data_IF_254588707616
#
_entry.id   IF_254588707616
#
_cell.length_a   1.000
_cell.length_b   1.000
_cell.length_c   1.000
_cell.angle_alpha   90.00
_cell.angle_beta   90.00
_cell.angle_gamma   90.00
#
_symmetry.space_group_name_H-M   'P 1'
#
loop_
_entity.id
_entity.type
_entity.pdbx_description
1 polymer ?
#
# COMPACT_ATOMS: atom_id res chain seq x y z
N UNK A 1 -10.40 -11.91 2.22
CA UNK A 1 -9.22 -11.16 2.25
C UNK A 1 -8.45 -11.72 3.32
N UNK A 2 -7.07 -11.97 2.55
CA UNK A 2 -6.21 -12.76 3.38
C UNK A 2 -5.19 -11.80 4.45
N UNK A 3 -5.91 -11.18 4.81
CA UNK A 3 -5.11 -9.95 5.81
C UNK A 3 -6.34 -9.57 6.94
N UNK A 4 -5.56 -10.23 8.30
CA UNK A 4 -6.75 -10.45 9.53
C UNK A 4 -6.71 -8.52 9.78
N UNK A 5 -7.79 -8.33 10.11
CA UNK A 5 -8.49 -6.82 10.82
C UNK A 5 -7.37 -6.20 11.58
N UNK A 6 -6.43 -6.65 12.16
CA UNK A 6 -5.33 -5.45 13.10
C UNK A 6 -4.30 -5.85 12.07
N UNK A 7 -4.08 -6.54 11.08
CA UNK A 7 -2.67 -5.89 9.82
C UNK A 7 -3.36 -5.15 8.92
N UNK A 8 -4.87 -5.31 8.57
CA UNK A 8 -5.10 -4.01 7.84
C UNK A 8 -5.14 -2.29 8.49
N UNK A 9 -5.33 -2.38 10.48
CA UNK A 9 -5.03 -1.11 10.47
C UNK A 9 -3.55 -0.96 11.00
N UNK A 10 -2.63 -1.67 11.25
CA UNK A 10 -1.60 -1.76 11.25
C UNK A 10 -1.20 -0.86 9.81
N UNK A 11 -1.21 -1.76 8.95
CA UNK A 11 -1.24 -1.25 7.37
C UNK A 11 -1.36 0.35 7.21
N UNK A 12 -2.66 0.27 6.91
CA UNK A 12 -3.58 1.68 6.93
C UNK A 12 -2.69 2.85 8.39
N UNK A 13 -2.56 2.51 9.45
CA UNK A 13 -1.96 3.27 10.35
C UNK A 13 -0.69 3.55 9.95
N UNK A 14 0.07 2.87 9.69
CA UNK A 14 1.42 2.95 9.07
C UNK A 14 1.18 3.69 7.85
N UNK A 15 1.19 3.74 7.08
CA UNK A 15 0.57 4.63 5.50
C UNK A 15 0.40 5.69 5.75
N UNK A 16 -0.62 5.87 6.43
CA UNK A 16 -1.47 7.11 6.41
C UNK A 16 -0.80 7.99 7.57
N UNK A 17 -0.24 8.00 8.37
CA UNK A 17 1.23 8.14 9.40
C UNK A 17 2.34 8.94 8.23
N UNK A 18 2.65 8.31 7.14
CA UNK A 18 3.99 8.43 6.32
C UNK A 18 3.70 9.52 4.94
N UNK A 19 2.20 9.42 4.34
CA UNK A 19 1.94 9.69 3.02
C UNK A 19 0.81 10.43 3.32
N UNK A 20 0.09 10.79 4.48
CA UNK A 20 -0.78 12.00 4.84
C UNK A 20 -2.18 11.25 5.14
N UNK A 21 -2.97 11.61 6.04
CA UNK A 21 -4.32 11.33 6.37
C UNK A 21 -5.27 11.29 5.20
N UNK A 22 -5.13 11.86 4.46
CA UNK A 22 -6.27 11.77 3.55
C UNK A 22 -5.74 11.00 1.75
N UNK A 23 -4.74 10.54 2.01
CA UNK A 23 -3.82 9.80 1.04
C UNK A 23 -4.86 8.40 0.77
N UNK A 24 -4.93 7.90 -0.79
CA UNK A 24 -6.09 6.99 -1.17
C UNK A 24 -5.23 5.61 -1.07
N UNK A 25 -5.71 4.69 0.07
CA UNK A 25 -4.67 3.52 -0.23
C UNK A 25 -5.36 2.39 -0.33
N UNK A 26 -5.44 1.04 -0.85
CA UNK A 26 -5.78 0.34 -1.12
C UNK A 26 -5.29 -0.80 -1.20
N UNK A 27 -6.18 -2.01 -0.44
CA UNK A 27 -5.04 -3.56 -1.03
C UNK A 27 -5.49 -4.18 -2.57
N UNK A 28 -4.81 -4.86 -3.29
CA UNK A 28 -4.83 -5.12 -4.53
C UNK A 28 -4.06 -6.27 -4.53
N UNK A 29 -3.87 -7.00 -5.79
CA UNK A 29 -3.53 -8.16 -6.39
C UNK A 29 -4.13 -9.42 -5.21
N UNK A 30 -3.00 -10.50 -5.09
CA UNK A 30 -3.18 -11.89 -4.52
C UNK A 30 -4.04 -12.25 -3.34
N UNK A 31 -3.96 -11.01 -2.41
CA UNK A 31 -4.86 -11.21 -0.57
C UNK A 31 -6.31 -10.99 -0.96
N UNK A 32 -6.33 -10.03 -1.99
CA UNK A 32 -7.75 -9.73 -2.41
C UNK A 32 -8.88 -11.06 -1.72
N UNK A 33 -8.52 -11.82 -2.61
CA UNK A 33 -9.19 -13.21 -2.87
C UNK A 33 -8.63 -14.28 -1.62
N UNK A 34 -9.55 -15.07 -0.90
CA UNK A 34 -8.79 -15.91 0.25
C UNK A 34 -8.69 -17.04 -0.62
N UNK A 35 -9.07 -17.28 -1.64
CA UNK A 35 -8.94 -18.87 -2.73
C UNK A 35 -7.48 -18.47 -3.61
N UNK A 36 -6.93 -17.44 -3.87
CA UNK A 36 -6.01 -17.20 -4.53
C UNK A 36 -4.22 -17.84 -3.57
N UNK A 37 -3.82 -18.22 -4.92
CA UNK A 37 -2.16 -18.45 -4.20
C UNK A 37 -1.22 -17.31 -4.43
N UNK A 38 -0.56 -16.90 -3.00
CA UNK A 38 0.35 -15.61 -2.87
C UNK A 38 0.81 -15.30 -1.96
N UNK A 39 1.91 -14.94 -1.38
CA UNK A 39 2.88 -14.60 -0.17
C UNK A 39 2.78 -12.99 -0.22
N UNK A 40 2.81 -12.37 -1.11
CA UNK A 40 3.28 -10.67 -1.01
C UNK A 40 1.89 -9.91 -0.76
N UNK A 41 2.11 -9.07 0.52
CA UNK A 41 1.01 -8.00 0.40
C UNK A 41 1.22 -7.03 -1.09
N UNK A 42 0.58 -6.82 -1.58
CA UNK A 42 0.49 -6.01 -3.06
C UNK A 42 -0.50 -4.68 -2.27
N UNK A 43 0.34 -3.17 -2.12
CA UNK A 43 -0.37 -1.87 -1.65
C UNK A 43 -0.49 -1.18 -2.65
N UNK A 44 -1.34 -0.73 -2.96
CA UNK A 44 -1.44 0.73 -3.64
C UNK A 44 -1.85 2.04 -2.94
N UNK A 45 -1.00 3.50 -2.82
CA UNK A 45 -1.00 4.32 -2.34
C UNK A 45 -1.08 5.94 -3.39
N UNK A 46 -2.33 6.65 -3.17
CA UNK A 46 -2.08 8.08 -3.98
C UNK A 46 -1.69 8.99 -2.76
N UNK A 47 -0.62 9.52 -2.56
CA UNK A 47 -0.51 9.72 -1.33
C UNK A 47 -0.81 11.60 -1.28
N UNK A 48 -1.17 12.22 -0.39
CA UNK A 48 -1.53 13.29 -0.10
C UNK A 48 0.28 14.55 -0.25
N UNK A 49 1.16 13.87 0.14
CA UNK A 49 2.31 14.46 0.30
C UNK A 49 3.01 14.69 -1.70
N UNK A 50 3.20 15.67 -2.00
CA UNK A 50 3.45 15.62 -3.68
C UNK A 50 5.12 15.64 -4.05
N UNK A 51 5.92 16.02 -3.39
CA UNK A 51 7.41 15.71 -3.17
C UNK A 51 7.92 14.98 -3.62
N UNK A 52 8.68 14.40 -4.59
CA UNK A 52 9.33 13.16 -4.47
C UNK A 52 10.51 13.09 -3.48
N UNK A 53 10.87 13.87 -3.11
CA UNK A 53 12.01 13.56 -1.98
C UNK A 53 11.07 13.11 -0.70
N UNK A 54 9.92 13.56 -0.20
CA UNK A 54 9.36 13.26 0.52
C UNK A 54 8.68 12.01 0.19
N UNK A 55 8.19 11.39 -1.30
CA UNK A 55 7.09 9.89 -1.19
C UNK A 55 8.40 9.34 -0.92
N UNK A 56 9.73 9.34 -1.43
CA UNK A 56 10.57 8.49 -1.37
C UNK A 56 10.74 7.88 -0.01
N UNK A 57 11.11 9.21 0.74
CA UNK A 57 11.28 9.22 2.59
C UNK A 57 10.16 8.63 2.80
N UNK A 58 9.24 8.69 2.84
CA UNK A 58 7.32 8.16 3.37
C UNK A 58 7.78 6.65 2.53
N UNK A 59 8.15 6.31 1.71
CA UNK A 59 8.03 4.44 1.12
C UNK A 59 9.21 4.12 1.96
N UNK A 60 10.03 4.57 2.16
CA UNK A 60 11.11 3.67 2.87
C UNK A 60 10.89 3.78 4.16
N UNK A 61 10.78 4.57 5.17
CA UNK A 61 10.10 4.90 6.41
C UNK A 61 9.00 3.87 7.08
N UNK A 62 7.90 3.80 5.64
CA UNK A 62 6.46 3.17 5.89
C UNK A 62 7.00 1.77 5.93
N UNK A 63 7.69 1.45 4.66
CA UNK A 63 7.98 -0.11 4.92
C UNK A 63 8.95 -0.62 5.82
N UNK A 64 9.73 0.19 6.41
CA UNK A 64 10.75 -0.86 7.84
C UNK A 64 9.89 -0.41 9.23
N UNK A 65 8.62 0.29 9.07
CA UNK A 65 7.84 0.31 10.18
C UNK A 65 6.71 -0.94 9.82
N UNK A 66 6.37 -1.33 8.73
CA UNK A 66 5.05 -2.71 8.39
C UNK A 66 5.95 -3.46 8.53
N UNK A 67 7.32 -3.89 8.35
CA UNK A 67 8.11 -5.08 8.65
C UNK A 67 8.37 -5.31 10.11
N UNK A 68 8.53 -4.45 10.82
CA UNK A 68 8.71 -4.22 11.99
C UNK A 68 7.41 -4.56 12.69
N UNK A 69 6.14 -4.39 12.66
CA UNK A 69 5.28 -4.60 13.11
C UNK A 69 4.45 -5.71 12.06
N UNK A 70 4.79 -6.23 11.14
CA UNK A 70 3.97 -7.29 10.40
C UNK A 70 4.81 -8.76 10.19
N UNK A 71 6.00 -8.35 10.51
CA UNK A 71 7.36 -9.62 10.59
C UNK A 71 8.33 -9.62 9.07
N UNK A 72 8.34 -10.85 8.53
CA UNK A 72 9.39 -11.22 7.45
C UNK A 72 8.08 -11.51 6.06
N UNK A 73 6.79 -10.83 6.42
CA UNK A 73 5.87 -10.71 5.63
C UNK A 73 6.04 -9.38 4.63
N UNK A 74 6.07 -10.03 3.14
CA UNK A 74 6.89 -9.24 2.18
C UNK A 74 5.58 -8.49 1.33
N UNK A 75 6.15 -7.15 1.27
CA UNK A 75 5.38 -6.00 0.97
C UNK A 75 5.30 -5.37 -0.32
N UNK A 76 4.89 -5.47 -1.27
CA UNK A 76 4.96 -4.09 -2.39
C UNK A 76 4.54 -3.30 -2.41
N UNK A 77 4.97 -1.95 -1.98
CA UNK A 77 4.18 -0.73 -2.43
C UNK A 77 4.45 0.13 -3.68
N UNK A 78 3.07 0.52 -4.07
CA UNK A 78 3.27 0.72 -5.25
C UNK A 78 2.36 2.35 -4.77
N UNK A 79 3.21 3.42 -5.46
CA UNK A 79 2.73 4.67 -4.74
C UNK A 79 2.46 5.14 -6.18
N UNK A 80 1.57 6.05 -6.46
CA UNK A 80 0.98 6.81 -7.88
C UNK A 80 0.97 8.37 -6.70
N UNK A 81 1.88 8.82 -7.50
CA UNK A 81 2.04 10.55 -7.45
C UNK A 81 1.31 11.20 -8.19
N UNK A 82 0.03 10.99 -8.94
CA UNK A 82 -0.83 11.56 -9.37
C UNK A 82 -0.46 12.48 -10.08
N UNK A 83 1.16 12.14 -10.89
CA UNK A 83 2.23 13.38 -11.72
C UNK A 83 2.95 12.26 -12.63
N UNK A 84 2.40 12.14 -13.91
CA UNK A 84 3.30 11.73 -14.79
C UNK A 84 2.07 10.51 -15.34
N UNK A 85 2.88 9.28 -16.02
CA UNK A 85 2.38 8.47 -16.92
C UNK A 85 1.53 7.51 -16.09
N UNK A 86 0.49 7.28 -16.33
CA UNK A 86 -0.65 5.92 -16.04
C UNK A 86 -0.18 4.49 -16.38
N UNK A 87 0.64 3.95 -15.12
CA UNK A 87 0.90 2.42 -15.42
C UNK A 87 -0.13 1.81 -15.56
N UNK A 88 -0.33 0.96 -16.07
CA UNK A 88 -1.26 -0.44 -15.96
C UNK A 88 -1.76 -1.03 -15.02
N UNK A 89 -0.59 -1.05 -14.00
CA UNK A 89 -0.75 -1.23 -12.62
C UNK A 89 -1.33 -0.79 -11.63
N UNK A 90 -1.72 0.89 -11.87
CA UNK A 90 -2.38 1.28 -11.40
C UNK A 90 -3.72 1.09 -11.91
N UNK A 91 -4.13 0.99 -13.07
CA UNK A 91 -5.69 0.53 -13.14
C UNK A 91 -6.19 -0.77 -12.87
N UNK A 92 -5.19 -1.65 -12.75
CA UNK A 92 -5.51 -2.86 -11.86
C UNK A 92 -5.98 -2.59 -10.24
N UNK A 93 -4.47 -1.98 -9.47
CA UNK A 93 -5.30 -1.53 -8.44
C UNK A 93 -6.30 -0.76 -7.77
N UNK A 94 -6.95 0.19 -9.17
CA UNK A 94 -8.43 0.65 -8.92
C UNK A 94 -9.16 -0.11 -8.92
N UNK A 95 -9.04 -1.22 -10.00
CA UNK A 95 -10.31 -1.73 -10.14
C UNK A 95 -11.05 -3.23 -9.29
N UNK A 96 -9.39 -3.86 -9.20
CA UNK A 96 -9.75 -4.69 -8.39
C UNK A 96 -9.21 -4.91 -6.76
N UNK A 97 -8.68 -3.18 -6.34
CA UNK A 97 -8.22 -2.93 -5.36
C UNK A 97 -9.38 -2.95 -4.06
N UNK A 98 -8.96 -3.30 -3.19
CA UNK A 98 -10.04 -3.06 -2.01
C UNK A 98 -9.51 -1.80 -1.05
N UNK A 99 -10.29 -1.13 -0.59
CA UNK A 99 -10.25 0.31 0.31
C UNK A 99 -9.87 -0.36 1.32
N UNK A 100 -8.41 0.32 2.34
CA UNK A 100 -8.03 0.00 3.40
C UNK A 100 -8.53 1.01 4.27
#
# INVERSE_FOLDING_TARGET
MRLTEPQQQIIRQVLLKHFGQNSELRLFGSRVDDNARGGDIDLYIEPEICSVDEIVEAKLNALVDLHRALGDQKIDLVVNRKAGTVLPIYKIAKETGVPL
#
